data_IF_121560657204
#
_entry.id   IF_121560657204
#
_cell.length_a   1.000
_cell.length_b   1.000
_cell.length_c   1.000
_cell.angle_alpha   90.00
_cell.angle_beta   90.00
_cell.angle_gamma   90.00
#
_symmetry.space_group_name_H-M   'P 1'
#
loop_
_entity.id
_entity.type
_entity.pdbx_description
1 polymer ?
#
# COMPACT_ATOMS: atom_id res chain seq x y z
N UNK A 1 -7.71 -16.11 -16.17
CA UNK A 1 -6.69 -15.34 -16.49
C UNK A 1 -6.31 -14.93 -17.69
N UNK A 2 -6.69 -13.53 -18.19
CA UNK A 2 -5.86 -13.15 -19.69
C UNK A 2 -4.85 -13.46 -20.01
N UNK A 3 -4.37 -13.35 -21.33
CA UNK A 3 -2.51 -13.35 -21.25
C UNK A 3 -1.83 -12.11 -20.94
N UNK A 4 -2.92 -11.15 -21.08
CA UNK A 4 -2.60 -9.63 -20.64
C UNK A 4 -2.35 -9.95 -19.38
N UNK A 5 -3.29 -10.22 -18.45
CA UNK A 5 -3.15 -10.11 -16.80
C UNK A 5 -1.43 -10.59 -16.28
N UNK A 6 -1.09 -12.10 -16.97
CA UNK A 6 -0.15 -13.07 -16.60
C UNK A 6 0.85 -11.99 -16.42
N UNK A 7 1.33 -11.33 -17.72
CA UNK A 7 2.61 -10.40 -18.00
C UNK A 7 2.72 -9.50 -17.32
N UNK A 8 1.66 -9.00 -16.54
CA UNK A 8 2.10 -8.14 -15.40
C UNK A 8 2.35 -9.01 -13.96
N UNK A 9 1.35 -9.65 -13.49
CA UNK A 9 1.38 -10.59 -12.20
C UNK A 9 2.89 -11.32 -12.14
N UNK A 10 3.03 -11.97 -13.32
CA UNK A 10 4.87 -13.05 -12.84
C UNK A 10 5.46 -12.12 -12.93
N UNK A 11 6.15 -11.25 -13.37
CA UNK A 11 7.29 -10.46 -12.61
C UNK A 11 6.94 -9.88 -11.64
N UNK A 12 5.72 -9.24 -11.12
CA UNK A 12 5.58 -9.05 -9.55
C UNK A 12 5.88 -10.08 -8.89
N UNK A 13 5.33 -10.99 -8.95
CA UNK A 13 5.53 -12.58 -8.01
C UNK A 13 7.13 -12.92 -8.16
N UNK A 14 7.63 -12.90 -8.82
CA UNK A 14 8.77 -13.12 -8.94
C UNK A 14 9.99 -12.36 -8.51
N UNK A 15 9.59 -10.73 -8.55
CA UNK A 15 9.79 -9.62 -7.53
C UNK A 15 9.60 -9.73 -6.01
N UNK A 16 8.10 -10.00 -5.40
CA UNK A 16 7.62 -10.58 -4.49
C UNK A 16 8.88 -11.46 -3.96
N UNK A 17 8.81 -12.92 -4.04
CA UNK A 17 9.93 -14.26 -3.98
C UNK A 17 10.92 -13.54 -3.39
N UNK A 18 11.69 -12.75 -4.46
CA UNK A 18 13.08 -12.22 -4.09
C UNK A 18 13.46 -11.07 -2.50
N UNK A 19 12.00 -10.23 -2.89
CA UNK A 19 12.11 -9.14 -1.39
C UNK A 19 11.37 -9.74 -0.15
N UNK A 20 10.95 -10.95 -0.11
CA UNK A 20 10.00 -11.20 0.91
C UNK A 20 10.37 -11.23 2.48
N UNK A 21 11.74 -11.90 3.02
CA UNK A 21 12.50 -11.61 3.84
C UNK A 21 12.73 -9.86 4.02
N UNK A 22 12.87 -9.40 3.09
CA UNK A 22 13.33 -8.08 3.64
C UNK A 22 11.70 -7.10 4.27
N UNK A 23 10.84 -7.32 3.82
CA UNK A 23 9.24 -7.04 4.08
C UNK A 23 9.34 -7.37 5.39
N UNK A 24 9.33 -8.77 6.34
CA UNK A 24 9.23 -9.11 7.51
C UNK A 24 10.70 -8.19 8.48
N UNK A 25 12.08 -7.40 7.68
CA UNK A 25 12.32 -6.85 8.60
C UNK A 25 12.42 -5.41 8.87
N UNK A 26 10.54 -5.13 8.31
CA UNK A 26 10.54 -4.06 8.10
C UNK A 26 9.86 -3.47 9.72
N UNK A 27 9.80 -2.03 9.89
CA UNK A 27 9.24 -1.73 11.29
C UNK A 27 8.16 -2.42 11.55
N UNK A 28 7.64 -2.90 12.81
CA UNK A 28 6.45 -3.99 12.55
C UNK A 28 5.79 -3.53 13.82
N UNK A 29 4.01 -3.13 13.55
CA UNK A 29 3.01 -2.39 14.19
C UNK A 29 1.62 -3.16 14.39
N UNK A 30 0.80 -2.90 14.90
CA UNK A 30 -0.54 -2.98 14.91
C UNK A 30 -0.81 -2.23 13.30
N UNK A 31 -1.20 -2.94 12.55
CA UNK A 31 -2.10 -2.62 11.13
C UNK A 31 -3.44 -3.10 11.59
N UNK A 32 -4.13 -1.94 10.55
CA UNK A 32 -5.61 -1.84 10.18
C UNK A 32 -5.51 -3.31 9.28
N UNK A 33 -4.67 -3.64 8.14
CA UNK A 33 -4.77 -4.14 7.15
C UNK A 33 -5.84 -4.26 5.91
N UNK A 34 -6.48 -2.95 6.26
CA UNK A 34 -7.82 -2.73 4.69
C UNK A 34 -7.44 -1.27 5.23
N UNK A 35 -7.07 -0.29 5.80
CA UNK A 35 -6.86 1.10 5.94
C UNK A 35 -6.97 2.21 4.77
N UNK A 36 -7.93 1.70 3.68
CA UNK A 36 -8.46 2.22 2.36
C UNK A 36 -9.50 3.28 3.07
N UNK A 37 -9.38 4.23 2.23
CA UNK A 37 -10.32 5.60 2.83
C UNK A 37 -11.64 5.36 3.02
N UNK A 38 -12.06 4.25 2.48
CA UNK A 38 -13.93 3.47 2.44
C UNK A 38 -13.51 2.99 4.67
N UNK A 39 -12.88 3.32 4.85
CA UNK A 39 -12.76 2.42 6.00
C UNK A 39 -12.15 3.34 7.31
N UNK A 40 -12.62 4.53 6.39
CA UNK A 40 -12.52 6.21 7.27
C UNK A 40 -13.18 7.09 7.11
N UNK A 41 -13.83 7.30 8.17
CA UNK A 41 -15.15 8.14 8.58
C UNK A 41 -14.46 9.35 9.24
N UNK A 42 -15.34 10.52 8.68
CA UNK A 42 -14.64 12.33 8.85
C UNK A 42 -15.99 12.21 9.75
N UNK A 43 -15.51 12.89 11.00
CA UNK A 43 -16.64 13.31 12.03
C UNK A 43 -16.81 14.88 12.15
N UNK A 44 -17.11 15.71 11.69
CA UNK A 44 -17.20 16.92 10.93
C UNK A 44 -17.82 17.47 12.27
N UNK A 45 -18.61 17.18 13.15
CA UNK A 45 -18.69 17.37 14.41
C UNK A 45 -18.34 17.45 15.65
N UNK A 46 -17.34 16.45 15.56
CA UNK A 46 -16.35 16.62 17.05
C UNK A 46 -15.10 17.49 16.66
N UNK A 47 -14.77 19.00 16.91
CA UNK A 47 -13.53 19.71 17.01
C UNK A 47 -12.41 18.62 17.27
N UNK A 48 -11.52 18.65 17.08
CA UNK A 48 -10.13 17.88 17.54
C UNK A 48 -9.99 16.51 17.31
N UNK A 49 -11.07 16.17 16.79
CA UNK A 49 -10.82 14.29 16.49
C UNK A 49 -11.53 14.20 15.02
N UNK A 50 -11.50 14.47 14.14
CA UNK A 50 -12.06 14.82 12.63
C UNK A 50 -11.96 13.29 12.00
N UNK A 51 -11.47 12.01 12.26
CA UNK A 51 -10.59 11.02 11.58
C UNK A 51 -11.52 9.52 12.79
N UNK A 52 -11.65 8.88 11.80
CA UNK A 52 -12.17 7.65 13.30
C UNK A 52 -12.23 6.53 12.19
N UNK A 53 -11.24 5.87 12.06
CA UNK A 53 -11.35 4.37 11.35
C UNK A 53 -12.09 3.06 12.30
N UNK A 54 -12.80 2.50 11.03
CA UNK A 54 -13.50 1.70 11.39
C UNK A 54 -13.12 0.29 10.92
N UNK A 55 -14.18 -0.93 10.81
CA UNK A 55 -13.57 -2.40 10.14
C UNK A 55 -12.27 -2.78 10.58
N UNK A 56 -12.07 -2.91 12.31
CA UNK A 56 -10.76 -3.68 12.61
C UNK A 56 -10.37 -5.10 12.43
N UNK A 57 -11.37 -5.76 11.62
CA UNK A 57 -11.63 -7.16 11.66
C UNK A 57 -10.13 -7.89 10.75
N UNK A 58 -9.62 -7.01 10.23
CA UNK A 58 -8.41 -7.43 9.47
C UNK A 58 -6.99 -7.38 10.52
N UNK A 59 -7.36 -6.61 10.98
CA UNK A 59 -6.03 -5.62 12.38
C UNK A 59 -5.03 -7.14 12.44
N UNK A 60 -4.01 -6.76 12.50
CA UNK A 60 -2.65 -8.05 12.74
C UNK A 60 -1.62 -7.36 13.49
N UNK A 61 -0.49 -7.62 13.76
CA UNK A 61 1.00 -7.21 13.84
C UNK A 61 1.87 -7.77 12.03
N UNK A 62 2.33 -6.45 11.95
CA UNK A 62 2.88 -6.53 10.33
C UNK A 62 3.39 -5.28 10.41
N UNK A 63 4.09 -5.10 8.91
CA UNK A 63 4.80 -3.90 8.44
C UNK A 63 4.08 -2.42 8.41
N UNK A 64 4.78 -1.84 9.45
CA UNK A 64 3.84 -0.64 10.05
C UNK A 64 3.03 0.32 8.90
N UNK A 65 4.17 0.17 7.35
CA UNK A 65 3.73 1.36 6.23
C UNK A 65 2.86 0.55 5.49
N UNK A 66 1.98 -0.91 5.71
CA UNK A 66 1.45 -1.28 4.90
C UNK A 66 -0.22 -0.37 4.72
N UNK A 67 -0.81 0.24 6.24
CA UNK A 67 -1.35 0.86 6.03
C UNK A 67 -1.73 2.07 5.26
N UNK A 68 -0.26 2.55 5.06
CA UNK A 68 0.11 3.59 4.26
C UNK A 68 -0.17 3.38 2.66
N UNK A 69 -0.21 2.04 2.09
CA UNK A 69 0.14 1.77 0.83
C UNK A 69 -1.33 1.58 0.73
N UNK A 70 -1.78 1.30 1.71
CA UNK A 70 -3.68 0.86 1.63
C UNK A 70 -4.23 2.17 1.46
N UNK A 71 -3.84 3.04 2.02
CA UNK A 71 -4.25 4.62 2.16
C UNK A 71 -3.93 5.49 0.56
N UNK A 72 -3.21 5.20 0.21
CA UNK A 72 -2.45 5.69 -1.27
C UNK A 72 -2.88 4.72 -2.40
N UNK A 73 -3.11 3.54 -2.11
CA UNK A 73 -3.43 2.76 -3.25
C UNK A 73 -5.39 3.62 -4.33
N UNK A 74 -5.48 3.24 -5.83
CA UNK A 74 -5.98 3.94 -6.30
C UNK A 74 -6.23 5.18 -6.96
N UNK A 75 -6.86 5.71 -6.92
CA UNK A 75 -7.51 7.08 -7.64
C UNK A 75 -6.60 8.26 -7.30
N UNK A 76 -5.80 8.04 -6.36
CA UNK A 76 -4.62 9.45 -6.19
C UNK A 76 -3.51 9.54 -7.37
N UNK A 77 -3.36 10.92 -7.82
CA UNK A 77 -1.89 11.26 -9.00
C UNK A 77 -1.03 10.71 -8.52
N UNK A 78 0.08 10.95 -8.68
CA UNK A 78 1.44 10.58 -8.92
C UNK A 78 2.21 11.89 -7.38
N UNK A 79 1.54 13.10 -7.62
CA UNK A 79 1.68 14.04 -6.64
C UNK A 79 0.74 14.34 -5.38
N UNK A 80 -0.08 13.86 -5.74
CA UNK A 80 -0.91 13.52 -4.06
C UNK A 80 -0.45 12.56 -3.35
N UNK A 81 0.29 11.37 -4.19
CA UNK A 81 0.35 9.76 -3.11
C UNK A 81 1.99 10.55 -2.47
N UNK A 82 2.41 11.19 -3.05
CA UNK A 82 3.91 11.42 -3.49
C UNK A 82 4.03 12.80 -1.81
N UNK A 83 2.83 13.37 -2.09
CA UNK A 83 2.53 13.96 -1.15
C UNK A 83 2.14 13.60 0.78
N UNK A 84 1.18 12.58 0.15
CA UNK A 84 0.66 11.96 1.16
C UNK A 84 2.20 10.85 1.98
N UNK A 85 2.86 10.62 1.26
CA UNK A 85 4.08 9.77 1.45
C UNK A 85 5.13 10.98 2.39
N UNK A 86 5.58 12.02 1.80
CA UNK A 86 6.42 13.20 2.02
C UNK A 86 6.02 13.25 3.41
N UNK A 87 4.53 13.36 3.90
CA UNK A 87 3.84 14.29 5.35
C UNK A 87 3.91 12.68 6.20
N UNK A 88 3.68 11.55 5.68
CA UNK A 88 4.05 10.91 6.90
C UNK A 88 5.40 10.21 6.90
N UNK A 89 6.12 10.07 6.07
CA UNK A 89 7.67 10.24 6.48
C UNK A 89 8.03 11.26 7.07
N UNK A 90 7.68 12.42 7.03
CA UNK A 90 8.68 13.69 8.20
C UNK A 90 8.17 13.14 9.40
N UNK A 91 6.58 13.21 9.35
CA UNK A 91 5.69 12.86 10.99
C UNK A 91 6.71 11.52 11.61
N UNK A 92 6.49 10.25 10.70
CA UNK A 92 7.42 9.33 11.74
C UNK A 92 8.66 9.74 11.86
N UNK A 93 9.59 10.34 11.08
CA UNK A 93 11.16 10.54 11.60
C UNK A 93 10.96 11.16 12.42
N UNK A 94 10.00 12.34 13.00
CA UNK A 94 10.07 12.97 13.84
C UNK A 94 9.84 12.59 15.10
N UNK A 95 8.88 11.75 15.14
CA UNK A 95 8.14 10.83 16.25
C UNK A 95 9.14 9.66 16.44
N UNK A 96 9.90 8.85 15.81
CA UNK A 96 10.50 7.49 15.92
C UNK A 96 12.12 7.85 16.35
N UNK A 97 12.27 9.38 15.63
CA UNK A 97 13.96 9.54 15.31
C UNK A 97 14.44 8.65 14.02
N UNK A 98 14.08 7.88 13.49
CA UNK A 98 14.42 7.22 12.37
C UNK A 98 15.45 8.18 11.64
N UNK A 99 16.88 6.98 11.01
CA UNK A 99 17.97 7.81 10.31
C UNK A 99 17.64 6.85 8.89
N UNK A 100 16.14 6.58 8.11
CA UNK A 100 16.02 6.27 7.21
C UNK A 100 15.27 6.98 6.11
N UNK A 101 16.56 6.95 4.77
CA UNK A 101 16.48 8.07 3.92
C UNK A 101 15.21 7.88 3.14
N UNK A 102 14.89 8.87 2.31
CA UNK A 102 13.66 9.32 1.83
C UNK A 102 13.39 8.16 0.60
N UNK A 103 15.07 7.93 0.01
CA UNK A 103 14.69 6.22 -1.27
C UNK A 103 14.72 5.24 -0.75
N UNK A 104 15.29 5.08 0.46
CA UNK A 104 14.89 3.89 1.51
C UNK A 104 13.33 3.53 1.52
N UNK A 105 12.97 4.82 2.29
CA UNK A 105 11.27 4.63 2.70
C UNK A 105 10.77 4.21 1.77
N UNK A 106 10.21 5.29 0.46
CA UNK A 106 9.73 5.21 -1.12
C UNK A 106 9.95 3.44 -1.76
N UNK A 107 10.99 3.17 -1.48
CA UNK A 107 11.82 1.65 -1.99
C UNK A 107 10.83 0.60 -0.79
N UNK A 108 10.94 0.82 0.09
CA UNK A 108 10.14 -0.03 1.30
C UNK A 108 8.65 -0.12 0.56
N UNK A 109 8.15 1.24 1.07
CA UNK A 109 6.52 1.36 0.48
C UNK A 109 6.19 1.05 -0.79
N UNK A 110 7.18 0.42 -1.63
CA UNK A 110 6.81 0.19 -3.29
C UNK A 110 6.84 -1.62 -3.26
N UNK A 111 7.80 -1.83 -2.17
CA UNK A 111 8.01 -3.36 -2.18
C UNK A 111 6.10 -3.78 -1.31
N UNK A 112 5.45 -3.27 -0.50
CA UNK A 112 4.71 -3.55 0.17
C UNK A 112 3.15 -3.17 -0.70
N UNK A 113 3.14 -2.17 -1.32
CA UNK A 113 2.38 -1.63 -2.72
C UNK A 113 2.21 -3.32 -3.50
N UNK A 114 3.81 -3.64 -3.96
CA UNK A 114 3.13 -5.12 -4.69
C UNK A 114 2.45 -6.30 -3.90
N UNK A 115 3.42 -5.90 -2.65
CA UNK A 115 2.77 -7.39 -1.97
C UNK A 115 1.36 -7.28 -1.68
N UNK A 116 0.85 -5.81 -1.35
CA UNK A 116 -0.54 -5.79 -1.12
C UNK A 116 -1.73 -6.14 -2.83
N UNK A 117 -0.98 -5.57 -3.59
CA UNK A 117 -1.16 -5.83 -4.68
C UNK A 117 -2.10 -7.57 -5.29
N UNK A 118 -0.82 -7.77 -4.96
CA UNK A 118 -0.74 -9.43 -5.14
C UNK A 118 -1.48 -10.35 -3.87
N UNK A 119 -1.11 -9.98 -2.65
CA UNK A 119 -2.44 -10.03 -1.65
C UNK A 119 -4.13 -10.03 -2.48
N UNK A 120 -4.51 -8.81 -2.64
CA UNK A 120 -5.46 -8.54 -3.14
C UNK A 120 -6.07 -9.29 -4.44
N UNK A 121 -5.07 -9.69 -5.13
CA UNK A 121 -5.54 -10.10 -6.38
C UNK A 121 -5.40 -11.91 -6.00
N UNK A 122 -4.39 -12.60 -5.26
CA UNK A 122 -4.62 -14.01 -4.77
C UNK A 122 -6.21 -14.14 -4.25
N UNK A 123 -6.90 -13.24 -3.48
CA UNK A 123 -8.80 -13.53 -3.18
C UNK A 123 -9.80 -13.58 -4.32
N UNK A 124 -9.27 -13.19 -5.49
CA UNK A 124 -10.23 -13.41 -6.66
C UNK A 124 -9.39 -14.01 -8.01
N UNK A 125 -10.04 -15.39 -8.24
CA UNK A 125 -9.45 -16.34 -9.08
C UNK A 125 -9.39 -15.38 -10.63
N UNK A 126 -10.05 -14.27 -11.28
CA UNK A 126 -9.95 -14.07 -12.58
C UNK A 126 -10.54 -12.91 -12.08
N UNK A 127 -10.81 -11.94 -13.37
CA UNK A 127 -11.91 -10.38 -13.86
C UNK A 127 -13.18 -11.38 -13.96
N UNK A 128 -13.92 -12.48 -14.40
CA UNK A 128 -15.10 -12.86 -14.08
C UNK A 128 -15.68 -13.06 -13.05
N UNK A 129 -14.87 -13.38 -11.87
CA UNK A 129 -14.70 -13.19 -10.23
C UNK A 129 -15.57 -11.70 -9.79
N UNK A 130 -14.78 -11.31 -10.14
CA UNK A 130 -14.96 -9.70 -9.78
C UNK A 130 -14.07 -8.44 -10.51
N UNK A 131 -14.25 -7.53 -11.14
CA UNK A 131 -14.17 -6.35 -11.01
C UNK A 131 -13.51 -5.88 -10.17
N UNK A 132 -13.08 -5.99 -9.27
CA UNK A 132 -12.08 -5.95 -8.14
C UNK A 132 -10.53 -6.37 -9.15
N UNK A 133 -10.41 -7.43 -9.50
CA UNK A 133 -9.19 -8.12 -9.41
C UNK A 133 -9.00 -6.99 -11.23
N UNK A 134 -9.84 -6.97 -11.92
CA UNK A 134 -9.40 -5.52 -12.72
C UNK A 134 -8.67 -4.52 -12.71
N UNK A 135 -9.47 -3.76 -11.60
CA UNK A 135 -8.58 -2.91 -10.46
C UNK A 135 -7.23 -3.18 -9.97
N UNK A 136 -7.06 -3.98 -9.46
CA UNK A 136 -5.56 -4.58 -8.91
C UNK A 136 -4.57 -5.18 -9.93
N UNK A 137 -5.15 -5.51 -11.10
CA UNK A 137 -3.78 -5.66 -12.27
C UNK A 137 -3.65 -4.44 -12.39
N UNK A 138 -4.69 -3.19 -12.89
CA UNK A 138 -4.03 -2.01 -13.62
C UNK A 138 -3.11 -1.01 -12.23
N UNK A 139 -3.63 -1.41 -11.18
CA UNK A 139 -2.73 -1.21 -9.63
C UNK A 139 -1.31 -1.52 -9.59
N UNK A 140 -1.45 -2.78 -9.99
CA UNK A 140 0.00 -3.57 -9.86
C UNK A 140 0.91 -3.11 -11.70
N UNK A 141 -0.21 -3.08 -12.75
CA UNK A 141 0.94 -2.56 -13.42
C UNK A 141 1.51 -1.08 -13.39
N UNK A 142 0.85 0.09 -12.67
CA UNK A 142 1.34 1.65 -12.03
C UNK A 142 2.16 1.45 -11.65
N UNK A 143 1.88 0.44 -10.39
CA UNK A 143 3.30 -0.06 -9.72
C UNK A 143 4.84 -0.68 -10.24
N UNK A 144 4.26 -1.45 -11.16
CA UNK A 144 5.35 -1.75 -11.66
C UNK A 144 6.06 -0.87 -12.78
N UNK A 145 5.59 -0.16 -13.00
CA UNK A 145 5.89 1.02 -13.86
C UNK A 145 7.05 2.34 -13.44
N UNK A 146 6.19 2.75 -12.28
CA UNK A 146 6.69 4.53 -11.48
C UNK A 146 8.17 3.65 -11.19
N UNK A 147 8.96 4.71 -11.10
CA UNK A 147 9.87 4.75 -9.93
C UNK A 147 9.76 5.33 -8.84
N UNK A 148 9.69 4.40 -7.67
CA UNK A 148 9.12 5.33 -6.64
C UNK A 148 9.90 7.07 -5.92
N UNK A 149 10.98 6.96 -6.67
CA UNK A 149 11.86 7.97 -6.16
C UNK A 149 12.17 9.38 -6.90
N UNK A 150 11.55 8.92 -8.79
CA UNK A 150 11.29 10.14 -9.32
C UNK A 150 10.26 10.11 -9.84
N UNK A 151 9.36 11.91 -9.54
CA UNK A 151 8.03 12.41 -10.08
C UNK A 151 8.82 13.48 -9.30
#
# INVERSE_FOLDING_TARGET
MENGDRKIIEPAVQRLVTSIDGLAAFPQSVIHGQYFGRNIMLRLRRPGQWIAPIDWETAVVGPSWYDLASLTAGHWTQEQRLALWRAYFNAYRAETASDMGWNSFCNCLRELEIYQALEWLSWWRSRSVSHNFGTWVKELERIMKDDPVTA
#
